data_IF_051301689822
#
_entry.id   IF_051301689822
#
_cell.length_a   1.000
_cell.length_b   1.000
_cell.length_c   1.000
_cell.angle_alpha   90.00
_cell.angle_beta   90.00
_cell.angle_gamma   90.00
#
_symmetry.space_group_name_H-M   'P 1'
#
loop_
_entity.id
_entity.type
_entity.pdbx_description
1 polymer ?
#
# COMPACT_ATOMS: atom_id res chain seq x y z
N UNK A 1 -25.86 8.42 -3.10
CA UNK A 1 -25.14 7.36 -2.95
C UNK A 1 -25.90 5.85 -3.36
N UNK A 2 -25.51 5.02 -3.97
CA UNK A 2 -26.29 4.21 -3.99
C UNK A 2 -25.94 2.91 -2.84
N UNK A 3 -27.84 2.59 -2.16
CA UNK A 3 -27.64 1.77 -0.86
C UNK A 3 -27.84 0.29 -1.40
N UNK A 4 -27.81 -0.44 -1.20
CA UNK A 4 -27.77 -2.04 -1.25
C UNK A 4 -29.34 -2.38 -0.77
N UNK A 5 -30.36 -2.92 -1.45
CA UNK A 5 -31.84 -3.22 -0.93
C UNK A 5 -31.08 -4.56 0.03
N UNK A 6 -31.91 -4.55 0.91
CA UNK A 6 -31.96 -5.45 2.04
C UNK A 6 -32.71 -6.81 1.43
N UNK A 7 -33.84 -7.15 0.82
CA UNK A 7 -34.13 -7.92 -0.42
C UNK A 7 -33.12 -8.65 -1.18
N UNK A 8 -32.51 -7.24 -1.57
CA UNK A 8 -31.20 -7.55 -3.04
C UNK A 8 -30.04 -8.92 -2.12
N UNK A 9 -29.70 -8.59 -0.35
CA UNK A 9 -28.24 -8.15 0.51
C UNK A 9 -28.82 -10.23 0.79
N UNK A 10 -29.69 -10.17 1.23
CA UNK A 10 -30.38 -11.70 2.11
C UNK A 10 -30.72 -12.13 0.68
N UNK A 11 -30.85 -12.19 -0.65
CA UNK A 11 -30.65 -13.29 -1.93
C UNK A 11 -29.84 -13.86 -2.37
N UNK A 12 -28.72 -12.94 -1.81
CA UNK A 12 -27.13 -13.74 -1.94
C UNK A 12 -26.35 -14.55 -1.83
N UNK A 13 -26.74 -15.93 -2.72
CA UNK A 13 -26.25 -17.31 -1.72
C UNK A 13 -24.77 -17.28 -2.16
N UNK A 14 -24.26 -17.57 -0.65
CA UNK A 14 -22.46 -17.33 -0.30
C UNK A 14 -22.48 -18.92 0.48
N UNK A 15 -21.18 -19.17 -0.13
CA UNK A 15 -20.68 -20.78 0.47
C UNK A 15 -20.32 -20.45 2.11
N UNK A 16 -20.61 -21.05 2.54
CA UNK A 16 -21.11 -21.21 4.04
C UNK A 16 -20.31 -22.42 4.01
N UNK A 17 -18.85 -22.61 4.96
CA UNK A 17 -18.11 -23.42 5.04
C UNK A 17 -18.17 -23.75 6.27
N UNK A 18 -17.41 -24.58 6.71
CA UNK A 18 -17.29 -25.40 8.29
C UNK A 18 -16.73 -24.50 9.27
N UNK A 19 -16.49 -24.49 10.60
CA UNK A 19 -16.15 -23.28 11.38
C UNK A 19 -14.65 -23.44 10.94
N UNK A 20 -14.15 -25.24 11.35
CA UNK A 20 -12.76 -25.15 10.88
C UNK A 20 -11.69 -24.47 9.33
N UNK A 21 -13.02 -25.05 8.62
CA UNK A 21 -12.47 -24.31 7.36
C UNK A 21 -12.36 -22.76 6.87
N UNK A 22 -13.62 -22.52 7.80
CA UNK A 22 -13.41 -20.67 7.83
C UNK A 22 -12.65 -20.09 8.61
N UNK A 23 -11.93 -20.88 9.84
CA UNK A 23 -10.74 -20.45 10.67
C UNK A 23 -9.27 -20.59 9.73
N UNK A 24 -9.11 -21.52 8.86
CA UNK A 24 -7.90 -21.77 8.10
C UNK A 24 -7.86 -20.59 6.60
N UNK A 25 -9.51 -20.19 6.32
CA UNK A 25 -9.31 -18.74 5.34
C UNK A 25 -8.90 -17.92 5.74
N UNK A 26 -9.84 -17.55 7.45
CA UNK A 26 -9.00 -16.49 7.89
C UNK A 26 -7.71 -16.65 8.41
N UNK A 27 -7.15 -17.47 8.62
CA UNK A 27 -5.52 -17.87 9.05
C UNK A 27 -4.67 -17.11 7.56
N UNK A 28 -4.86 -17.75 6.92
CA UNK A 28 -4.51 -17.44 5.05
C UNK A 28 -4.66 -15.90 5.06
N UNK A 29 -6.00 -15.44 4.79
CA UNK A 29 -6.37 -14.16 4.60
C UNK A 29 -5.74 -12.96 5.26
N UNK A 30 -5.68 -13.03 6.96
CA UNK A 30 -5.00 -12.13 7.86
C UNK A 30 -3.46 -12.34 7.79
N UNK A 31 -2.80 -13.49 7.16
CA UNK A 31 -1.40 -13.47 6.30
C UNK A 31 -0.55 -12.63 5.46
N UNK A 32 -1.79 -12.72 4.52
CA UNK A 32 -1.82 -12.10 2.96
C UNK A 32 -1.88 -10.61 2.99
N UNK A 33 -2.93 -10.26 3.78
CA UNK A 33 -3.20 -9.18 4.59
C UNK A 33 -2.44 -8.06 4.82
N UNK A 34 -1.34 -8.66 5.69
CA UNK A 34 -0.56 -8.06 6.73
C UNK A 34 0.54 -8.32 5.59
N UNK A 35 0.68 -9.44 4.91
CA UNK A 35 1.65 -9.10 4.59
C UNK A 35 2.05 -7.67 2.97
N UNK A 36 0.76 -7.75 2.30
CA UNK A 36 0.17 -6.32 1.60
C UNK A 36 0.73 -5.23 2.09
N UNK A 37 0.21 -4.73 3.86
CA UNK A 37 0.19 -3.73 3.98
C UNK A 37 1.78 -3.28 4.49
N UNK A 38 2.51 -4.40 4.91
CA UNK A 38 3.77 -4.28 4.97
C UNK A 38 4.42 -4.05 3.63
N UNK A 39 4.01 -4.22 3.09
CA UNK A 39 4.45 -3.60 0.88
C UNK A 39 4.30 -2.49 1.34
N UNK A 40 2.76 -2.20 1.29
CA UNK A 40 2.33 -0.61 0.94
C UNK A 40 3.19 0.59 1.59
N UNK A 41 3.21 0.01 3.09
CA UNK A 41 4.05 0.81 3.90
C UNK A 41 5.67 1.08 4.19
N UNK A 42 6.13 0.21 3.05
CA UNK A 42 7.54 -0.14 3.03
C UNK A 42 7.66 1.32 1.50
N UNK A 43 6.79 0.71 0.46
CA UNK A 43 6.58 1.61 -0.46
C UNK A 43 6.59 3.11 -0.58
N UNK A 44 5.46 3.39 0.31
CA UNK A 44 5.45 4.66 1.07
C UNK A 44 6.08 5.18 1.56
N UNK A 45 7.14 4.58 2.57
CA UNK A 45 8.40 5.29 3.08
C UNK A 45 9.31 5.32 1.95
N UNK A 46 9.59 4.27 1.12
CA UNK A 46 10.63 4.57 0.24
C UNK A 46 10.10 5.68 -0.58
N UNK A 47 9.14 6.75 -1.29
CA UNK A 47 8.44 7.27 -2.19
C UNK A 47 9.24 8.36 -1.31
N UNK A 48 8.55 8.90 0.20
CA UNK A 48 8.76 10.24 1.27
C UNK A 48 10.53 10.06 0.90
N UNK A 49 11.22 8.90 1.17
CA UNK A 49 13.39 9.05 1.43
C UNK A 49 13.41 9.38 -0.01
N UNK A 50 12.58 9.03 -1.25
CA UNK A 50 13.17 9.80 -2.62
C UNK A 50 12.92 11.21 -2.97
N UNK A 51 12.00 11.52 -1.90
CA UNK A 51 11.75 13.14 -1.65
C UNK A 51 11.86 13.58 -1.35
N UNK A 52 12.37 13.09 -0.33
CA UNK A 52 13.67 14.30 0.62
C UNK A 52 15.47 14.17 -0.06
N UNK A 53 15.50 13.66 -0.80
CA UNK A 53 16.54 13.26 -0.93
C UNK A 53 16.85 13.87 -2.27
N UNK A 54 15.61 14.08 -3.44
CA UNK A 54 15.83 15.04 -4.25
C UNK A 54 15.89 16.32 -4.02
N UNK A 55 14.86 17.08 -2.62
CA UNK A 55 14.74 17.93 -2.16
C UNK A 55 16.55 18.58 -1.86
N UNK A 56 16.72 17.60 -0.85
CA UNK A 56 18.61 17.76 -0.44
C UNK A 56 19.40 17.99 -1.23
N UNK A 57 19.38 17.43 -2.66
CA UNK A 57 19.95 17.11 -4.01
C UNK A 57 19.65 19.00 -4.34
N UNK A 58 18.74 18.97 -5.06
CA UNK A 58 18.24 20.43 -5.36
C UNK A 58 18.32 21.89 -4.84
N UNK A 59 18.73 21.66 -2.93
CA UNK A 59 19.33 22.36 -2.62
C UNK A 59 20.46 22.41 -2.22
N UNK A 60 21.57 21.67 -2.19
CA UNK A 60 23.01 21.35 -2.93
C UNK A 60 23.09 21.66 -4.09
N UNK A 61 22.66 21.62 -5.27
CA UNK A 61 23.43 22.03 -6.36
C UNK A 61 22.94 23.32 -6.12
N UNK A 62 21.80 23.69 -5.58
CA UNK A 62 21.51 25.65 -5.95
C UNK A 62 22.72 26.33 -4.17
N UNK A 63 22.59 25.72 -3.68
CA UNK A 63 23.88 26.26 -2.79
C UNK A 63 25.14 26.50 -3.41
N UNK A 64 25.66 25.78 -4.51
CA UNK A 64 27.08 25.05 -4.79
C UNK A 64 27.85 24.21 -4.11
N UNK A 65 27.13 23.10 -3.64
CA UNK A 65 27.17 22.08 -2.98
C UNK A 65 27.71 21.87 -3.98
N UNK A 66 27.12 21.18 -4.72
CA UNK A 66 27.15 20.23 -6.05
C UNK A 66 27.15 21.10 -7.38
N UNK A 67 28.78 20.24 -8.18
CA UNK A 67 29.10 21.56 -9.39
C UNK A 67 28.08 20.41 -10.73
N UNK A 68 27.40 21.37 -10.86
CA UNK A 68 26.39 21.23 -11.80
C UNK A 68 26.80 21.41 -13.12
N UNK A 69 28.18 22.19 -13.36
CA UNK A 69 28.48 22.02 -14.75
C UNK A 69 29.25 20.68 -14.93
N UNK A 70 28.56 20.44 -15.53
CA UNK A 70 28.88 19.27 -16.81
C UNK A 70 30.40 19.82 -17.64
N UNK A 71 31.56 18.75 -17.10
CA UNK A 71 32.73 19.14 -18.13
C UNK A 71 32.42 18.63 -19.58
N UNK A 72 32.17 19.89 -20.42
CA UNK A 72 32.68 19.36 -21.65
C UNK A 72 33.29 18.91 -22.45
#
# INVERSE_FOLDING_TARGET
MPRADWGHIGSIEVVYPDQPEQAKILTSLDRETARIDALISKTEQSITLLKERRAAFITAAVTGQIDLRGKQ
#
